data_IF_325361241809
#
_entry.id   IF_325361241809
#
_cell.length_a   1.000
_cell.length_b   1.000
_cell.length_c   1.000
_cell.angle_alpha   90.00
_cell.angle_beta   90.00
_cell.angle_gamma   90.00
#
_symmetry.space_group_name_H-M   'P 1'
#
loop_
_entity.id
_entity.type
_entity.pdbx_description
1 polymer ?
#
# COMPACT_ATOMS: atom_id res chain seq x y z
N UNK A 1 6.90 4.98 -16.23
CA UNK A 1 6.25 3.61 -15.88
C UNK A 1 6.25 3.46 -14.63
N UNK A 2 7.69 2.64 -14.03
CA UNK A 2 7.25 1.93 -12.65
C UNK A 2 7.31 3.21 -12.09
N UNK A 3 7.43 4.31 -11.51
CA UNK A 3 7.56 5.52 -10.33
C UNK A 3 6.31 5.72 -10.46
N UNK A 4 5.79 5.85 -11.50
CA UNK A 4 4.11 6.43 -11.76
C UNK A 4 3.47 5.91 -11.00
N UNK A 5 3.51 4.41 -11.03
CA UNK A 5 2.85 3.35 -10.35
C UNK A 5 2.95 3.09 -9.20
N UNK A 6 4.43 3.66 -8.23
CA UNK A 6 4.78 3.55 -7.19
C UNK A 6 3.82 4.69 -6.37
N UNK A 7 4.05 5.89 -6.68
CA UNK A 7 3.83 7.14 -6.50
C UNK A 7 1.78 7.05 -6.04
N UNK A 8 1.16 6.54 -7.36
CA UNK A 8 -0.58 6.18 -6.72
C UNK A 8 -0.76 5.67 -5.80
N UNK A 9 0.25 4.14 -5.88
CA UNK A 9 -0.02 3.44 -4.28
C UNK A 9 0.81 4.09 -3.29
N UNK A 10 1.46 5.02 -3.47
CA UNK A 10 1.70 5.62 -2.10
C UNK A 10 0.87 7.14 -1.69
N UNK A 11 0.24 7.74 -2.75
CA UNK A 11 -0.60 8.48 -2.59
C UNK A 11 -2.34 7.94 -1.90
N UNK A 12 -2.35 6.67 -2.36
CA UNK A 12 -3.42 6.13 -1.88
C UNK A 12 -3.23 5.92 -0.54
N UNK A 13 -2.16 5.06 -0.06
CA UNK A 13 -2.54 5.55 1.67
C UNK A 13 -1.90 6.97 2.70
N UNK A 14 -1.70 7.92 1.28
CA UNK A 14 -1.83 9.49 2.01
C UNK A 14 -2.73 9.54 2.02
N UNK A 15 -3.88 9.92 1.09
CA UNK A 15 -5.48 9.49 1.04
C UNK A 15 -6.47 9.07 1.98
N UNK A 16 -5.71 7.99 2.96
CA UNK A 16 -6.58 7.24 4.00
C UNK A 16 -6.16 7.37 5.26
N UNK A 17 -5.04 7.84 5.34
CA UNK A 17 -4.27 8.23 6.65
C UNK A 17 -4.90 8.68 7.50
N UNK A 18 -5.58 8.69 8.65
CA UNK A 18 -4.69 7.25 10.08
C UNK A 18 -4.95 5.90 9.40
N UNK A 19 -5.95 5.57 8.37
CA UNK A 19 -6.44 4.53 7.98
C UNK A 19 -5.38 3.25 7.52
N UNK A 20 -5.40 1.85 8.24
CA UNK A 20 -4.31 1.07 7.76
C UNK A 20 -5.03 0.56 5.99
N UNK A 21 -4.36 -0.06 5.18
CA UNK A 21 -5.12 -0.93 3.96
C UNK A 21 -4.63 -1.75 4.04
N UNK A 22 -5.31 -2.83 3.03
CA UNK A 22 -4.48 -4.64 2.63
C UNK A 22 -3.94 -4.01 1.05
N UNK A 23 -3.53 -5.00 0.91
CA UNK A 23 -3.01 -5.22 -0.24
C UNK A 23 -3.73 -5.22 -1.51
N UNK A 24 -5.24 -5.59 -1.72
CA UNK A 24 -6.36 -6.12 -2.32
C UNK A 24 -6.64 -4.34 -2.16
N UNK A 25 -7.10 -3.58 -1.22
CA UNK A 25 -7.55 -2.80 -1.40
C UNK A 25 -6.89 -0.83 -1.81
N UNK A 26 -5.56 -1.32 -1.45
CA UNK A 26 -4.99 -0.41 -1.99
C UNK A 26 -4.57 -0.19 -3.40
N UNK A 27 -4.72 -1.99 -3.83
CA UNK A 27 -4.48 -2.00 -5.43
C UNK A 27 -5.45 -1.26 -6.23
N UNK A 28 -6.76 -2.40 -5.76
CA UNK A 28 -8.03 -1.50 -6.18
C UNK A 28 -8.37 -0.37 -6.56
N UNK A 29 -8.02 0.42 -5.52
CA UNK A 29 -7.98 1.87 -5.01
C UNK A 29 -6.70 2.25 -5.68
N UNK A 30 -5.57 1.98 -6.00
CA UNK A 30 -4.62 2.58 -7.50
C UNK A 30 -4.66 2.41 -8.61
N UNK A 31 -5.75 1.49 -8.90
CA UNK A 31 -6.29 0.85 -10.32
C UNK A 31 -5.21 -0.09 -11.00
N UNK A 32 -4.75 -0.63 -10.16
CA UNK A 32 -3.31 -1.60 -10.79
C UNK A 32 -4.12 -3.19 -10.20
N UNK A 33 -3.02 -4.05 -10.76
CA UNK A 33 -3.12 -5.86 -10.17
C UNK A 33 -2.69 -6.05 -9.04
N UNK A 34 -3.51 -6.33 -8.14
CA UNK A 34 -2.96 -7.61 -6.99
C UNK A 34 -1.39 -7.53 -6.73
N UNK A 35 -0.42 -8.24 -7.79
CA UNK A 35 0.68 -8.55 -7.89
C UNK A 35 1.22 -7.43 -8.02
N UNK A 36 1.66 -6.25 -9.05
CA UNK A 36 1.33 -5.29 -8.66
C UNK A 36 1.52 -4.43 -7.56
N UNK A 37 0.41 -4.51 -7.05
CA UNK A 37 0.46 -3.26 -5.52
C UNK A 37 1.08 -4.09 -4.40
N UNK A 38 0.97 -5.78 -4.27
CA UNK A 38 2.10 -6.75 -3.58
C UNK A 38 3.53 -6.14 -3.81
N UNK A 39 4.09 -5.95 -4.81
CA UNK A 39 5.58 -5.80 -5.22
C UNK A 39 5.63 -4.16 -4.96
N UNK A 40 4.92 -3.25 -5.21
CA UNK A 40 5.01 -1.34 -4.50
C UNK A 40 5.24 -1.33 -2.85
N UNK A 41 3.75 -1.98 -2.57
CA UNK A 41 3.55 -1.97 -0.74
C UNK A 41 4.74 -2.44 -0.46
N UNK A 42 5.25 -3.68 -0.81
CA UNK A 42 6.79 -4.07 -0.28
C UNK A 42 8.04 -3.36 -0.16
N UNK A 43 8.54 -2.59 -1.14
CA UNK A 43 8.84 -1.70 -2.05
C UNK A 43 9.25 -0.23 -1.08
N UNK A 44 7.55 0.12 -0.51
CA UNK A 44 7.70 1.45 -0.12
C UNK A 44 7.28 0.75 1.72
N UNK A 45 7.23 -0.01 2.04
CA UNK A 45 7.37 -0.81 3.18
C UNK A 45 9.33 -0.61 3.79
N UNK A 46 9.91 -1.25 2.88
CA UNK A 46 11.44 -1.11 2.96
C UNK A 46 12.01 -0.27 2.39
N UNK A 47 11.53 0.94 1.91
CA UNK A 47 11.54 2.20 2.06
C UNK A 47 11.08 3.31 3.30
N UNK A 48 10.63 2.96 4.18
CA UNK A 48 10.12 2.88 5.59
C UNK A 48 8.88 4.19 5.20
N UNK A 49 8.39 3.56 4.24
CA UNK A 49 7.01 5.14 3.69
C UNK A 49 5.86 4.28 3.99
N UNK A 50 5.73 2.88 4.05
CA UNK A 50 4.17 2.21 4.59
C UNK A 50 4.73 1.54 5.64
N UNK A 51 4.19 1.34 7.04
CA UNK A 51 4.33 0.04 7.85
C UNK A 51 3.54 -0.95 7.95
N UNK A 52 3.45 -2.20 8.00
CA UNK A 52 3.09 -3.21 8.29
C UNK A 52 1.83 -2.52 9.81
N UNK A 53 0.96 -2.53 10.11
CA UNK A 53 0.02 -2.77 11.37
C UNK A 53 -0.75 -3.49 11.91
N UNK A 54 -1.20 -4.57 11.44
CA UNK A 54 -1.62 -5.50 11.87
C UNK A 54 -2.34 -6.70 10.50
N UNK A 55 -2.59 -7.68 10.98
CA UNK A 55 -3.40 -8.84 10.46
C UNK A 55 -4.93 -8.32 10.84
N UNK A 56 -5.70 -8.42 9.23
CA UNK A 56 -7.45 -8.76 9.57
C UNK A 56 -7.36 -9.90 8.59
N UNK A 57 -8.32 -11.09 10.01
CA UNK A 57 -7.95 -12.49 9.09
C UNK A 57 -6.68 -13.08 8.70
N UNK A 58 -6.56 -13.71 7.41
CA UNK A 58 -5.31 -13.75 6.74
C UNK A 58 -5.08 -12.56 5.96
N UNK A 59 -5.76 -11.43 6.11
CA UNK A 59 -4.62 -10.10 5.48
C UNK A 59 -3.74 -9.35 6.31
N UNK A 60 -2.64 -8.85 5.69
CA UNK A 60 -2.10 -8.33 5.70
C UNK A 60 -2.21 -6.54 5.70
N UNK A 61 -2.17 -5.96 6.86
CA UNK A 61 -2.87 -4.16 6.83
C UNK A 61 -1.99 -3.34 6.57
N UNK A 62 -1.55 -2.72 5.86
CA UNK A 62 -0.49 -1.10 6.00
C UNK A 62 -0.61 0.10 6.22
N UNK A 63 0.07 0.72 6.66
CA UNK A 63 -0.71 2.32 6.88
C UNK A 63 0.58 3.55 6.48
N UNK A 64 0.24 4.44 5.99
CA UNK A 64 1.50 5.11 5.85
C UNK A 64 1.95 5.42 7.03
N UNK A 65 3.55 5.47 7.17
CA UNK A 65 4.32 5.98 8.20
C UNK A 65 5.10 7.34 8.34
N UNK A 66 4.41 7.88 9.66
CA UNK A 66 4.51 9.28 9.32
C UNK A 66 5.64 9.80 10.94
#
# INVERSE_FOLDING_TARGET
>A
MSEETKYKVFKTFEEVYPKDLSIVEASNKAGISDPTGAMYIRILEAEGKVEFTRLVGRSKMFRLKK
#
